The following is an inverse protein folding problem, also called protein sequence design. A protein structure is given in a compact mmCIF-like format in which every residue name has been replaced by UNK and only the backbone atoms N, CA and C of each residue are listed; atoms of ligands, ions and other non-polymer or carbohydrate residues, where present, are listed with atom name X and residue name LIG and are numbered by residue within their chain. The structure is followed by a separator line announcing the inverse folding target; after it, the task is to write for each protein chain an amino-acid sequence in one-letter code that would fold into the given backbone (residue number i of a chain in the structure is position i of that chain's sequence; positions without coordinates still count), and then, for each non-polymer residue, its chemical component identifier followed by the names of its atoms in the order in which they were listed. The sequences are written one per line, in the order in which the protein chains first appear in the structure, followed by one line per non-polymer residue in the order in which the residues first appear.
data_IF_211330930146
#
_entry.id   IF_211330930146
#
_cell.length_a   1.000
_cell.length_b   1.000
_cell.length_c   1.000
_cell.angle_alpha   90.00
_cell.angle_beta   90.00
_cell.angle_gamma   90.00
#
_symmetry.space_group_name_H-M   'P 1'
#
loop_
_entity.id
_entity.type
_entity.pdbx_description
1 polymer ?
#
# COMPACT_ATOMS: atom_id res chain seq x y z
N UNK A 1 14.77 -11.09 -11.69
CA UNK A 1 15.86 -11.57 -10.37
C UNK A 1 16.41 -10.01 -9.20
N UNK A 2 16.86 -9.38 -10.61
CA UNK A 2 17.38 -7.77 -9.55
C UNK A 2 16.17 -6.82 -9.42
N UNK A 3 15.17 -6.73 -9.90
CA UNK A 3 13.79 -5.57 -9.40
C UNK A 3 13.26 -6.19 -8.37
N UNK A 4 13.24 -7.10 -8.14
CA UNK A 4 12.85 -7.64 -6.43
C UNK A 4 14.04 -7.48 -5.53
N UNK A 5 15.28 -7.48 -5.91
CA UNK A 5 16.55 -6.95 -4.73
C UNK A 5 16.28 -6.02 -4.77
N UNK A 6 16.33 -4.81 -5.82
CA UNK A 6 16.38 -3.48 -6.08
C UNK A 6 14.98 -2.90 -4.97
N UNK A 7 13.62 -3.73 -5.14
CA UNK A 7 12.43 -3.34 -4.63
C UNK A 7 12.97 -3.11 -2.48
N UNK A 8 13.48 -4.31 -2.51
CA UNK A 8 13.71 -4.82 -1.08
C UNK A 8 14.53 -3.91 -0.60
N UNK A 9 15.76 -3.53 -1.21
CA UNK A 9 16.96 -2.17 -1.25
C UNK A 9 15.92 -0.56 -0.75
N UNK A 10 15.30 -0.12 -1.91
CA UNK A 10 13.92 0.70 -1.70
C UNK A 10 13.27 0.74 -0.85
N UNK A 11 12.98 -0.44 -0.32
CA UNK A 11 12.01 -0.62 1.12
C UNK A 11 12.95 -0.50 2.44
N UNK A 12 14.18 -0.66 2.69
CA UNK A 12 15.22 -0.64 3.18
C UNK A 12 15.86 1.05 3.73
N UNK A 13 15.37 1.36 2.40
CA UNK A 13 15.91 2.96 2.62
C UNK A 13 14.81 3.74 2.79
N UNK A 14 13.71 3.36 2.23
CA UNK A 14 12.50 4.50 2.46
C UNK A 14 11.77 4.03 4.27
N UNK A 15 12.19 2.83 4.50
CA UNK A 15 11.63 2.11 6.31
C UNK A 15 12.34 3.32 7.25
N UNK A 16 13.53 4.17 6.67
CA UNK A 16 14.33 5.20 7.65
C UNK A 16 13.87 6.83 7.20
N UNK A 17 12.67 7.06 6.72
CA UNK A 17 12.46 8.21 6.13
C UNK A 17 11.77 8.56 7.82
N UNK A 18 12.16 9.72 8.17
CA UNK A 18 11.36 10.46 9.47
C UNK A 18 9.71 10.66 9.89
N UNK A 19 9.38 11.19 9.13
CA UNK A 19 7.75 10.64 8.73
C UNK A 19 7.33 9.94 7.29
N UNK A 20 6.62 8.67 7.46
CA UNK A 20 6.70 7.72 6.17
C UNK A 20 5.22 7.36 6.49
N UNK A 21 4.93 7.87 4.73
CA UNK A 21 3.36 7.34 4.33
C UNK A 21 3.43 6.58 3.54
N UNK A 22 2.53 5.62 4.35
CA UNK A 22 2.17 4.03 3.38
C UNK A 22 0.88 4.11 3.01
N UNK A 23 0.21 4.04 1.42
CA UNK A 23 -0.87 4.62 1.07
C UNK A 23 -0.78 3.16 -0.24
N UNK A 24 -2.38 2.29 0.22
CA UNK A 24 -2.37 0.98 -0.78
C UNK A 24 -3.58 1.83 -0.77
N UNK A 25 -4.20 1.21 -2.63
CA UNK A 25 -5.08 1.00 -2.69
C UNK A 25 -6.00 -0.23 -2.12
N UNK A 26 -6.82 0.08 -2.00
CA UNK A 26 -8.14 -1.38 -1.53
C UNK A 26 -8.46 -2.52 -2.77
N UNK A 27 -9.03 -2.05 -3.92
CA UNK A 27 -8.98 -3.02 -4.86
C UNK A 27 -7.81 -3.23 -5.47
N UNK A 28 -8.17 -4.86 -6.10
CA UNK A 28 -6.51 -5.40 -6.45
C UNK A 28 -5.41 -5.28 -5.54
N UNK A 29 -5.49 -4.32 -4.76
CA UNK A 29 -3.96 -4.40 -3.90
C UNK A 29 -4.31 -5.05 -2.59
N UNK A 30 -5.09 -4.36 -1.84
CA UNK A 30 -5.23 -5.03 -0.50
C UNK A 30 -6.47 -6.59 -0.02
N UNK A 31 -7.07 -5.73 -1.42
CA UNK A 31 -8.50 -7.03 -1.82
C UNK A 31 -8.26 -7.57 -3.11
N UNK A 32 -8.43 -8.62 -3.14
CA UNK A 32 -7.70 -9.49 -4.68
C UNK A 32 -9.43 -9.10 -5.33
N UNK A 33 -9.53 -9.20 -6.39
CA UNK A 33 -10.39 -9.01 -7.50
C UNK A 33 -11.42 -10.14 -7.68
N UNK A 34 -11.82 -10.67 -6.65
CA UNK A 34 -12.67 -11.99 -6.76
C UNK A 34 -14.01 -12.02 -7.39
N UNK A 35 -14.52 -10.63 -8.03
CA UNK A 35 -15.50 -10.87 -8.98
C UNK A 35 -17.12 -10.16 -8.06
N UNK A 36 -16.93 -10.72 -6.95
CA UNK A 36 -18.49 -9.88 -5.57
C UNK A 36 -17.63 -8.90 -4.89
N UNK A 37 -18.00 -7.58 -5.51
CA UNK A 37 -17.45 -6.29 -4.81
C UNK A 37 -17.83 -6.52 -3.34
N UNK A 38 -18.97 -6.72 -2.68
CA UNK A 38 -19.35 -7.19 -1.77
C UNK A 38 -18.43 -8.19 -0.38
N UNK A 39 -18.09 -9.37 -1.15
CA UNK A 39 -17.08 -10.28 -0.16
C UNK A 39 -15.34 -9.59 -1.03
N UNK A 40 -15.32 -8.75 -1.53
CA UNK A 40 -14.25 -7.88 -1.60
C UNK A 40 -13.20 -8.22 0.22
N UNK A 41 -12.55 -8.93 0.24
CA UNK A 41 -11.89 -9.11 1.93
C UNK A 41 -9.81 -8.55 1.59
N UNK A 42 -9.65 -7.74 2.32
CA UNK A 42 -8.30 -7.72 1.83
C UNK A 42 -7.73 -8.82 2.59
N UNK A 43 -6.36 -9.00 2.01
CA UNK A 43 -5.61 -10.62 2.57
C UNK A 43 -5.40 -9.86 4.23
N UNK A 44 -5.29 -11.03 4.85
CA UNK A 44 -4.82 -11.27 6.29
C UNK A 44 -4.04 -10.77 6.63
N UNK A 45 -2.59 -11.66 5.66
CA UNK A 45 -1.52 -10.63 6.08
C UNK A 45 -1.42 -9.02 6.15
N UNK A 46 -2.12 -8.80 4.93
CA UNK A 46 -1.91 -7.15 4.61
C UNK A 46 -2.47 -6.12 6.03
N UNK A 47 -3.48 -6.71 6.21
CA UNK A 47 -4.59 -6.14 7.49
C UNK A 47 -3.58 -6.31 8.63
N UNK A 48 -2.67 -7.49 8.81
CA UNK A 48 -1.72 -7.64 9.87
C UNK A 48 -0.87 -6.76 10.06
N UNK A 49 0.28 -6.53 8.90
CA UNK A 49 0.98 -5.81 8.54
C UNK A 49 0.75 -4.24 8.54
N UNK A 50 -0.66 -3.80 8.27
CA UNK A 50 -1.04 -2.38 8.21
C UNK A 50 -1.48 -2.10 9.93
N UNK A 51 -2.05 -3.01 10.47
CA UNK A 51 -1.98 -2.54 12.14
C UNK A 51 -0.62 -2.63 12.54
N UNK A 52 0.77 -3.42 12.25
CA UNK A 52 1.86 -3.04 12.82
C UNK A 52 2.30 -1.68 12.73
N UNK A 53 2.37 -1.21 11.71
CA UNK A 53 2.65 0.03 10.88
C UNK A 53 1.86 1.18 11.53
N UNK A 54 0.35 1.18 11.13
CA UNK A 54 -0.51 1.98 12.04
C UNK A 54 0.35 2.22 13.57
N UNK A 55 0.52 1.27 14.59
CA UNK A 55 0.99 1.30 15.65
C UNK A 55 2.79 2.15 15.76
N UNK A 56 3.56 2.29 14.58
CA UNK A 56 5.14 2.89 14.60
C UNK A 56 4.61 4.21 14.65
N UNK A 57 5.41 4.50 15.19
CA UNK A 57 5.46 6.01 15.24
C UNK A 57 6.25 6.58 13.97
N UNK A 58 5.42 7.83 13.71
CA UNK A 58 5.65 8.77 12.57
C UNK A 58 5.48 7.71 11.08
N UNK A 59 4.48 7.13 11.54
CA UNK A 59 3.69 6.30 10.37
C UNK A 59 2.45 6.54 9.76
N UNK A 60 1.97 6.76 8.52
CA UNK A 60 0.75 7.00 8.68
C UNK A 60 0.32 5.74 7.52
N UNK A 61 -0.86 5.21 8.12
CA UNK A 61 -1.40 4.53 7.02
C UNK A 61 -2.76 4.76 6.07
N UNK A 62 -2.46 4.80 4.94
CA UNK A 62 -3.93 5.26 4.23
C UNK A 62 -4.77 4.06 3.40
N UNK A 63 -5.57 3.73 3.18
CA UNK A 63 -6.47 3.24 2.25
C UNK A 63 -7.19 4.10 1.75
N UNK A 64 -6.83 3.72 0.30
CA UNK A 64 -6.82 4.13 -0.87
C UNK A 64 -8.03 3.92 -1.57
N UNK A 65 -9.02 3.89 -2.27
CA UNK A 65 -10.14 4.21 -2.59
C UNK A 65 -11.24 4.81 -3.20
N UNK A 66 -12.19 4.35 -4.08
CA UNK A 66 -13.16 5.04 -4.49
C UNK A 66 -14.58 4.82 -3.89
N UNK A 67 -14.48 3.29 -3.48
CA UNK A 67 -15.80 3.09 -2.88
C UNK A 67 -16.32 3.70 -1.24
N UNK A 68 -17.06 3.88 -0.78
CA UNK A 68 -17.81 4.24 0.35
C UNK A 68 -16.53 4.00 1.22
N UNK A 69 -16.42 5.00 2.11
CA UNK A 69 -15.61 4.87 2.97
C UNK A 69 -15.75 4.06 4.60
N UNK A 70 -17.43 3.80 4.33
CA UNK A 70 -17.61 3.07 5.69
C UNK A 70 -17.55 1.86 5.22
N UNK A 71 -18.17 1.62 3.92
CA UNK A 71 -17.78 -0.09 3.57
C UNK A 71 -16.65 -0.09 3.35
N UNK A 72 -15.27 0.30 2.86
CA UNK A 72 -14.14 0.09 2.54
C UNK A 72 -13.76 0.01 4.58
N UNK A 73 -13.90 0.85 5.24
CA UNK A 73 -13.89 0.42 6.78
C UNK A 73 -14.17 -0.82 7.40
N UNK A 74 -15.92 -1.74 6.62
CA UNK A 74 -16.05 -2.62 7.24
C UNK A 74 -15.67 -3.64 6.50
N UNK A 75 -15.17 -4.02 5.48
CA UNK A 75 -14.57 -4.57 4.94
C UNK A 75 -12.80 -4.67 5.40
N UNK A 76 -12.16 -3.94 5.29
CA UNK A 76 -10.78 -3.92 6.35
C UNK A 76 -10.99 -4.64 8.21
N UNK A 77 -12.47 -4.09 8.50
CA UNK A 77 -12.50 -4.61 9.90
C UNK A 77 -12.58 -6.23 10.07
N UNK A 78 -13.34 -6.71 8.51
CA UNK A 78 -13.63 -8.07 8.80
C UNK A 78 -12.69 -8.89 7.98
N UNK A 79 -11.58 -8.27 7.53
CA UNK A 79 -10.18 -8.61 7.43
C UNK A 79 -9.37 -8.64 8.38
N UNK A 80 -9.61 -7.97 9.87
CA UNK A 80 -8.89 -7.92 10.91
C UNK A 80 -7.83 -6.86 11.10
N UNK A 81 -8.47 -5.88 10.51
CA UNK A 81 -7.86 -4.28 10.62
C UNK A 81 -8.37 -4.27 12.41
N UNK A 82 -7.54 -3.18 13.44
CA UNK A 82 -8.20 -2.63 14.24
C UNK A 82 -8.68 -1.39 14.07
N UNK A 83 -8.91 -0.37 13.04
CA UNK A 83 -9.31 0.53 12.70
C UNK A 83 -7.55 1.51 13.07
N UNK A 84 -8.31 3.27 12.60
CA UNK A 84 -7.54 3.92 12.98
C UNK A 84 -6.65 4.45 11.54
N UNK A 85 -6.88 3.57 10.27
CA UNK A 85 -6.43 3.59 8.89
C UNK A 85 -7.52 4.86 8.45
N UNK A 86 -6.60 5.75 7.72
CA UNK A 86 -7.16 6.75 7.12
C UNK A 86 -8.22 6.64 5.51
N UNK A 87 -9.11 6.53 5.46
CA UNK A 87 -9.68 6.43 4.09
C UNK A 87 -9.24 7.49 3.36
N UNK A 88 -9.10 7.58 2.03
CA UNK A 88 -8.43 8.52 1.07
C UNK A 88 -9.31 8.40 -0.08
N UNK A 89 -9.86 9.13 -0.87
CA UNK A 89 -9.66 9.37 -2.53
C UNK A 89 -8.31 9.12 -2.88
N UNK A 90 -8.10 8.99 -3.92
CA UNK A 90 -7.32 9.00 -4.99
C UNK A 90 -6.69 9.90 -5.84
N UNK A 91 -7.12 11.07 -5.58
CA UNK A 91 -6.83 12.40 -5.99
C UNK A 91 -6.35 12.98 -4.65
N UNK A 92 -6.81 12.81 -3.70
CA UNK A 92 -6.35 13.35 -2.00
C UNK A 92 -4.46 12.43 -1.61
N UNK A 93 -4.11 11.70 -2.26
CA UNK A 93 -3.58 11.11 -1.88
C UNK A 93 -1.89 12.20 -1.92
N UNK A 94 -2.16 13.01 -2.88
CA UNK A 94 -1.06 13.89 -2.58
C UNK A 94 -0.90 14.86 -1.77
N UNK A 95 -2.05 15.13 -1.57
CA UNK A 95 -2.39 16.07 0.21
C UNK A 95 -1.48 15.17 1.21
N UNK A 96 -1.95 14.24 1.78
CA UNK A 96 -1.49 13.50 2.41
C UNK A 96 0.48 13.49 2.36
N UNK A 97 0.68 12.71 1.20
CA UNK A 97 1.84 12.93 0.82
C UNK A 97 2.77 14.20 0.89
N UNK A 98 2.23 14.88 1.04
CA UNK A 98 2.62 16.69 1.56
C UNK A 98 3.50 16.99 2.97
N UNK A 99 3.09 16.15 3.59
CA UNK A 99 3.43 15.99 4.99
C UNK A 99 4.40 14.92 5.14
N UNK A 100 4.95 14.43 4.86
CA UNK A 100 5.24 12.98 4.36
C UNK A 100 6.98 13.40 4.13
N UNK A 101 7.97 13.06 4.78
CA UNK A 101 9.23 12.75 3.75
C UNK A 101 9.17 11.91 3.02
N UNK A 102 8.89 10.54 3.48
CA UNK A 102 8.62 9.76 2.07
C UNK A 102 7.71 8.90 2.28
N UNK A 103 6.99 7.99 0.66
CA UNK A 103 6.11 7.69 0.81
C UNK A 103 6.31 6.46 0.17
N UNK A 104 5.77 5.15 0.47
CA UNK A 104 4.95 4.08 -0.67
C UNK A 104 3.89 4.11 -1.03
N UNK A 105 3.63 3.73 -1.93
CA UNK A 105 2.35 3.78 -2.52
C UNK A 105 2.75 2.25 -3.11
N UNK A 106 1.36 1.61 -3.04
CA UNK A 106 0.91 0.21 -3.56
C UNK A 106 -0.05 0.34 -4.35
N UNK A 107 -0.42 0.44 -5.31
CA UNK A 107 -1.38 0.68 -6.54
C UNK A 107 -1.14 -0.44 -8.06
N UNK A 108 -3.21 -0.93 -8.12
CA UNK A 108 -3.22 -1.37 -9.45
C UNK A 108 -2.84 -0.77 -10.75
N UNK A 109 -3.05 0.47 -11.22
CA UNK A 109 -3.08 1.06 -12.12
C UNK A 109 -3.06 2.81 -11.76
N UNK A 110 -2.19 3.48 -12.55
CA UNK A 110 -2.13 4.62 -12.51
C UNK A 110 -1.37 4.68 -11.08
N UNK A 111 -0.15 4.25 -10.98
CA UNK A 111 0.95 4.90 -9.82
C UNK A 111 0.52 5.85 -10.17
N UNK A 112 1.55 7.05 -8.30
CA UNK A 112 1.15 8.41 -8.72
C UNK A 112 2.05 9.34 -9.75
N UNK A 113 1.41 9.87 -10.22
CA UNK A 113 1.94 10.67 -11.68
C UNK A 113 3.17 11.61 -11.09
N UNK A 114 3.80 12.10 -9.68
CA UNK A 114 4.40 12.74 -9.22
C UNK A 114 5.13 12.03 -8.05
N UNK A 115 6.26 11.16 -8.02
CA UNK A 115 6.86 10.61 -7.30
C UNK A 115 7.56 11.35 -6.82
N UNK A 116 8.32 11.82 -5.49
CA UNK A 116 9.14 12.58 -4.97
C UNK A 116 10.22 11.89 -4.97
N UNK A 117 11.18 12.14 -4.92
CA UNK A 117 13.03 11.50 -4.53
C UNK A 117 12.42 11.26 -3.30
N UNK A 118 13.14 9.75 -2.98
CA UNK A 118 12.51 8.88 -1.93
C UNK A 118 11.63 8.20 -1.85
N UNK A 119 10.42 8.73 -2.62
CA UNK A 119 9.27 7.32 -2.83
C UNK A 119 9.55 5.96 -3.27
N UNK A 120 8.71 5.41 -3.18
CA UNK A 120 8.66 4.39 -3.73
C UNK A 120 7.52 3.66 -3.50
N UNK A 121 7.24 3.37 -5.34
CA UNK A 121 6.18 2.91 -6.02
C UNK A 121 6.18 1.51 -6.56
N UNK A 122 4.96 0.91 -5.93
CA UNK A 122 4.77 -0.56 -6.36
C UNK A 122 3.89 -0.31 -7.37
N UNK A 123 3.74 -1.41 -8.24
CA UNK A 123 2.26 -1.77 -8.94
C UNK A 123 2.06 -2.84 -8.78
N UNK A 124 0.98 -3.21 -9.15
CA UNK A 124 -0.15 -4.44 -8.66
C UNK A 124 -0.12 -5.09 -10.09
N UNK A 125 0.75 -6.31 -10.82
CA UNK A 125 0.13 -6.62 -12.10
C UNK A 125 -1.29 -6.87 -12.44
N UNK A 126 -1.70 -6.06 -13.50
CA UNK A 126 -3.58 -7.16 -14.26
C UNK A 126 -3.30 -8.20 -14.36
N UNK A 127 -4.16 -9.13 -14.13
CA UNK A 127 -4.82 -10.38 -14.64
C UNK A 127 -4.49 -10.87 -15.96
N UNK A 128 -4.75 -9.92 -17.04
CA UNK A 128 -4.83 -9.59 -17.95
C UNK A 128 -3.31 -9.50 -18.72
N UNK A 129 -2.34 -9.12 -17.39
CA UNK A 129 -0.66 -9.06 -18.40
C UNK A 129 -0.80 -7.74 -18.82
N UNK A 130 -1.49 -6.95 -19.11
CA UNK A 130 -1.63 -5.24 -19.31
C UNK A 130 -0.94 -4.80 -17.85
N UNK A 131 0.29 -3.96 -18.52
CA UNK A 131 0.66 -2.53 -17.56
C UNK A 131 0.36 -1.54 -18.42
N UNK A 132 -0.08 -0.33 -17.79
CA UNK A 132 0.16 0.96 -18.33
C UNK A 132 1.42 1.31 -17.83
N UNK A 133 2.18 1.90 -18.16
CA UNK A 133 3.20 2.06 -18.38
C UNK A 133 3.81 2.62 -16.81
N UNK A 134 3.92 1.46 -16.03
CA UNK A 134 4.24 1.44 -14.12
C UNK A 134 5.59 2.03 -13.97
N UNK A 135 5.39 3.31 -13.42
CA UNK A 135 6.48 3.74 -12.55
C UNK A 135 6.59 2.81 -11.42
N UNK A 136 8.04 3.14 -11.23
CA UNK A 136 8.44 1.98 -9.55
C UNK A 136 8.67 0.70 -10.20
N UNK A 137 8.38 -0.34 -8.95
CA UNK A 137 8.56 -1.68 -8.87
C UNK A 137 7.59 -2.70 -9.18
N UNK A 138 7.08 -3.74 -9.90
CA UNK A 138 6.05 -4.61 -10.02
C UNK A 138 6.15 -5.38 -9.32
N UNK A 139 5.12 -6.08 -8.52
CA UNK A 139 4.20 -7.27 -7.79
C UNK A 139 3.17 -7.86 -8.78
N UNK A 140 3.08 -9.53 -8.88
CA UNK A 140 2.45 -10.48 -9.39
C UNK A 140 0.77 -10.13 -9.06
N UNK A 141 0.18 -9.80 -7.83
CA UNK A 141 -0.34 -10.31 -6.77
C UNK A 141 -0.77 -9.57 -5.86
N UNK A 142 -1.94 -9.87 -4.69
CA UNK A 142 -2.47 -9.00 -3.74
C UNK A 142 -0.99 -9.78 -2.59
N UNK A 143 -1.22 -11.37 -3.14
CA UNK A 143 -0.23 -12.16 -1.50
C UNK A 143 1.48 -11.16 -1.91
N UNK A 144 1.80 -10.95 -3.11
CA UNK A 144 3.10 -10.02 -3.14
C UNK A 144 2.92 -9.03 -2.26
N UNK A 145 1.99 -8.06 -2.31
CA UNK A 145 1.67 -6.96 -1.72
C UNK A 145 1.62 -7.29 -0.08
N UNK A 146 1.43 -8.39 0.23
CA UNK A 146 1.43 -8.61 2.07
C UNK A 146 3.06 -8.84 2.22
N UNK A 147 4.00 -9.45 1.69
CA UNK A 147 5.25 -9.53 1.40
C UNK A 147 5.92 -8.45 1.58
N UNK A 148 5.31 -7.50 0.73
CA UNK A 148 6.15 -5.95 0.27
C UNK A 148 5.41 -5.33 1.81
N UNK A 149 4.26 -5.16 2.38
CA UNK A 149 3.71 -4.89 3.74
C UNK A 149 4.35 -5.19 5.04
N UNK A 150 4.84 -6.64 4.93
CA UNK A 150 5.45 -7.56 6.30
C UNK A 150 7.10 -7.09 6.67
N UNK A 151 7.35 -7.17 5.05
CA UNK A 151 8.88 -6.25 5.12
C UNK A 151 8.98 -4.80 5.29
N UNK A 152 8.23 -4.10 5.05
CA UNK A 152 8.22 -2.94 4.86
C UNK A 152 8.07 -2.60 6.70
N UNK A 153 6.85 -3.49 7.38
CA UNK A 153 6.79 -3.45 8.93
C UNK A 153 7.97 -3.81 9.90
N UNK A 154 8.68 -4.79 9.02
CA UNK A 154 9.93 -5.02 9.78
C UNK A 154 11.16 -4.40 9.82
N UNK A 155 11.20 -3.50 8.52
CA UNK A 155 11.98 -2.58 8.57
C UNK A 155 11.75 -1.18 9.57
N UNK A 156 10.54 -0.98 9.25
CA UNK A 156 10.41 0.34 10.15
C UNK A 156 10.36 0.27 11.91
N UNK A 157 10.25 -1.26 12.21
CA UNK A 157 9.91 -1.62 13.43
C UNK A 157 11.18 -1.62 14.22
N UNK A 158 12.40 -1.58 13.26
CA UNK A 158 14.06 -1.92 13.26
C UNK A 158 14.54 -0.79 13.99
N UNK A 159 14.16 0.78 13.57
CA UNK A 159 14.44 1.87 13.67
C UNK A 159 13.83 2.67 14.84
#
# INVERSE_FOLDING_TARGET
MDDLDELWRALDRVAAAPELLVACDFDGVLAPDLGDPDDARAEQLSSESLNILLALAHTTVAVVSRRDPDDVAQLMRLSGTKGGLRHVMPQDVGTLRADADAMVRISVDEGPRHLREGDVAVTVMNEDGSTTTASGYLVVDTESVSEVLEELARLRRGI
#
